data_IF_675539384081
#
_entry.id   IF_675539384081
#
_cell.length_a   1.000
_cell.length_b   1.000
_cell.length_c   1.000
_cell.angle_alpha   90.00
_cell.angle_beta   90.00
_cell.angle_gamma   90.00
#
_symmetry.space_group_name_H-M   'P 1'
#
loop_
_entity.id
_entity.type
_entity.pdbx_description
1 polymer ?
#
# COMPACT_ATOMS: atom_id res chain seq x y z
N UNK A 1 39.63 -39.85 3.07
CA UNK A 1 40.25 -40.06 4.60
C UNK A 1 39.53 -39.09 5.16
N UNK A 2 38.73 -39.20 6.48
CA UNK A 2 38.75 -38.25 7.72
C UNK A 2 38.92 -36.89 7.41
N UNK A 3 37.25 -36.14 7.21
CA UNK A 3 36.43 -35.98 8.82
C UNK A 3 36.81 -34.56 9.87
N UNK A 4 35.82 -33.62 9.62
CA UNK A 4 35.40 -33.07 11.31
C UNK A 4 35.69 -31.71 11.77
N UNK A 5 35.21 -30.55 11.73
CA UNK A 5 34.67 -30.09 12.51
C UNK A 5 33.90 -29.02 12.79
N UNK A 6 32.47 -29.16 12.79
CA UNK A 6 31.71 -27.71 12.83
C UNK A 6 32.13 -26.82 14.25
N UNK A 7 32.16 -25.60 14.26
CA UNK A 7 31.91 -24.69 15.50
C UNK A 7 30.60 -23.84 14.99
N UNK A 8 29.94 -24.25 15.93
CA UNK A 8 28.80 -23.44 16.50
C UNK A 8 29.40 -22.50 17.23
N UNK A 9 28.96 -20.98 17.00
CA UNK A 9 29.08 -20.11 18.30
C UNK A 9 27.55 -19.23 18.27
N UNK A 10 27.18 -19.62 19.26
CA UNK A 10 25.87 -19.14 19.83
C UNK A 10 26.47 -17.54 20.38
N UNK A 11 25.89 -16.40 19.74
CA UNK A 11 25.94 -14.78 20.27
C UNK A 11 24.90 -14.83 20.99
N UNK A 12 25.03 -15.13 23.10
CA UNK A 12 24.02 -14.38 23.61
C UNK A 12 23.59 -13.04 23.36
N UNK A 13 22.46 -13.01 24.00
CA UNK A 13 21.81 -11.39 23.92
C UNK A 13 22.89 -10.51 25.38
N UNK A 14 23.11 -10.04 24.73
CA UNK A 14 23.69 -8.69 25.45
C UNK A 14 22.83 -7.08 25.39
N UNK A 15 21.74 -7.33 26.25
CA UNK A 15 21.12 -5.64 26.43
C UNK A 15 22.50 -5.03 26.75
N UNK A 16 22.68 -3.64 26.03
CA UNK A 16 23.06 -2.59 26.43
C UNK A 16 23.15 -1.86 25.55
N UNK A 17 21.97 -1.21 25.24
CA UNK A 17 22.06 0.27 24.64
C UNK A 17 21.53 1.57 25.28
N UNK A 18 22.67 2.19 25.74
CA UNK A 18 22.86 3.51 26.54
C UNK A 18 21.95 3.94 25.71
N UNK A 19 20.87 4.76 26.76
CA UNK A 19 20.19 6.53 26.14
C UNK A 19 21.08 7.39 25.72
N UNK A 20 20.66 7.24 24.11
CA UNK A 20 20.92 8.26 23.64
C UNK A 20 19.94 9.57 23.47
N UNK A 21 20.10 10.44 24.23
CA UNK A 21 19.61 11.77 24.02
C UNK A 21 19.19 12.12 22.71
N UNK A 22 18.24 12.07 22.16
CA UNK A 22 17.97 12.91 20.75
C UNK A 22 17.75 14.05 21.00
N UNK A 23 18.09 15.49 20.98
CA UNK A 23 18.05 16.69 20.96
C UNK A 23 16.47 17.08 20.67
N UNK A 24 16.32 17.65 21.07
CA UNK A 24 14.73 18.67 20.47
C UNK A 24 14.99 19.17 19.50
N UNK A 25 14.82 19.48 18.84
CA UNK A 25 14.83 20.94 17.84
C UNK A 25 13.53 21.65 18.19
N UNK A 26 13.89 23.03 18.12
CA UNK A 26 12.53 23.74 18.32
C UNK A 26 11.59 24.29 16.87
N UNK A 27 11.01 23.55 16.69
CA UNK A 27 9.35 24.13 15.56
C UNK A 27 8.72 23.55 15.80
N UNK A 28 7.92 24.53 16.11
CA UNK A 28 5.96 24.31 16.35
C UNK A 28 5.26 22.86 16.09
N UNK A 29 5.40 22.31 16.66
CA UNK A 29 4.74 20.89 16.46
C UNK A 29 2.47 21.35 16.66
N UNK A 30 2.54 22.15 15.36
CA UNK A 30 0.86 22.30 15.68
C UNK A 30 0.15 21.16 15.83
N UNK A 31 0.07 20.45 16.92
CA UNK A 31 -1.22 19.18 17.36
C UNK A 31 -2.04 19.36 16.22
N UNK A 32 -2.26 18.26 15.54
CA UNK A 32 -2.99 18.15 14.05
C UNK A 32 -4.61 18.27 14.82
N UNK A 33 -4.30 18.00 16.31
CA UNK A 33 -5.85 18.53 17.03
C UNK A 33 -6.58 20.18 17.12
N UNK A 34 -6.00 21.01 15.76
CA UNK A 34 -6.58 22.22 15.91
C UNK A 34 -6.72 22.10 14.57
N UNK A 35 -6.73 21.63 13.71
CA UNK A 35 -7.58 21.17 12.37
C UNK A 35 -8.82 20.27 12.40
N UNK A 36 -9.97 21.70 12.52
CA UNK A 36 -10.96 20.86 12.76
C UNK A 36 -11.68 19.57 12.12
N UNK A 37 -11.68 18.40 12.82
CA UNK A 37 -12.26 16.91 12.30
C UNK A 37 -14.03 17.06 12.07
N UNK A 38 -14.12 16.52 10.68
CA UNK A 38 -15.80 15.80 11.27
C UNK A 38 -15.74 14.25 11.70
N UNK A 39 -16.08 14.64 12.52
CA UNK A 39 -16.71 13.13 13.15
C UNK A 39 -17.85 12.51 12.67
N UNK A 40 -17.66 11.37 11.89
CA UNK A 40 -18.41 10.01 11.64
C UNK A 40 -18.35 8.95 11.40
N UNK A 41 -17.96 8.02 12.11
CA UNK A 41 -17.54 6.70 12.26
C UNK A 41 -18.71 6.17 12.18
N UNK A 42 -19.00 5.81 11.13
CA UNK A 42 -20.15 4.27 10.80
C UNK A 42 -19.64 3.32 10.23
N UNK A 43 -19.45 1.95 11.04
CA UNK A 43 -19.52 1.09 10.92
C UNK A 43 -20.72 0.20 10.02
N UNK A 44 -20.35 0.60 8.64
CA UNK A 44 -21.55 0.13 7.63
C UNK A 44 -21.66 -1.50 7.76
N UNK A 45 -22.87 -1.85 7.92
CA UNK A 45 -22.91 -3.77 7.34
C UNK A 45 -23.66 -3.92 5.98
N UNK A 46 -23.34 -4.51 5.43
CA UNK A 46 -23.65 -4.94 3.54
C UNK A 46 -22.75 -3.82 2.85
N UNK A 47 -21.90 -4.70 1.42
CA UNK A 47 -21.61 -4.17 0.71
C UNK A 47 -22.09 -3.58 -0.25
N UNK A 48 -21.95 -1.92 0.34
CA UNK A 48 -22.01 -0.78 -0.70
C UNK A 48 -20.53 -0.80 -1.57
N UNK A 49 -20.35 -0.46 -2.39
CA UNK A 49 -18.69 -0.19 -3.08
C UNK A 49 -18.47 0.78 -1.86
N UNK A 50 -17.19 0.83 -1.57
CA UNK A 50 -17.05 1.81 -0.65
C UNK A 50 -16.91 2.49 -1.21
N UNK A 51 -17.90 4.21 -1.04
CA UNK A 51 -17.88 5.11 -1.81
C UNK A 51 -16.64 6.19 -1.19
N UNK A 52 -15.76 6.19 -2.30
CA UNK A 52 -14.23 7.02 -1.70
C UNK A 52 -14.57 8.37 -1.02
N UNK A 53 -14.48 8.10 0.32
CA UNK A 53 -14.31 10.17 1.12
C UNK A 53 -14.12 10.99 0.08
N UNK A 54 -14.46 12.22 -0.26
CA UNK A 54 -13.35 12.98 -1.05
C UNK A 54 -12.43 14.02 0.13
N UNK A 55 -11.70 14.12 -0.75
CA UNK A 55 -10.34 14.81 0.30
C UNK A 55 -10.67 16.08 1.00
N UNK A 56 -11.55 17.15 0.43
CA UNK A 56 -11.71 17.87 1.47
C UNK A 56 -12.70 17.38 2.73
N UNK A 57 -13.69 16.27 3.19
CA UNK A 57 -14.04 16.02 4.54
C UNK A 57 -13.14 14.90 4.87
N UNK A 58 -11.75 14.39 4.38
CA UNK A 58 -10.69 14.40 5.35
C UNK A 58 -9.76 15.17 5.37
N UNK A 59 -9.42 16.55 5.22
CA UNK A 59 -8.53 17.15 5.10
C UNK A 59 -9.10 18.84 4.66
N UNK A 60 -8.80 19.54 5.28
CA UNK A 60 -9.00 21.35 4.65
C UNK A 60 -8.18 21.41 4.13
N UNK A 61 -8.30 21.21 2.66
CA UNK A 61 -7.28 21.75 1.56
C UNK A 61 -6.49 23.19 1.21
N UNK A 62 -7.92 24.22 1.58
CA UNK A 62 -7.42 25.65 1.54
C UNK A 62 -6.81 25.74 2.89
N UNK A 63 -7.08 24.87 3.54
CA UNK A 63 -6.12 25.41 4.98
C UNK A 63 -4.54 24.80 5.00
N UNK A 64 -4.54 23.87 4.07
CA UNK A 64 -2.98 23.13 4.05
C UNK A 64 -2.65 23.50 2.58
N UNK A 65 -2.76 24.43 2.08
CA UNK A 65 -2.67 25.13 0.48
C UNK A 65 -1.01 25.79 0.55
N UNK A 66 -0.58 25.92 1.18
CA UNK A 66 0.37 27.25 1.96
C UNK A 66 1.34 26.15 2.35
N UNK A 67 1.31 24.77 2.97
CA UNK A 67 2.17 24.04 3.48
C UNK A 67 3.40 22.94 2.66
N UNK A 68 4.42 23.22 2.83
CA UNK A 68 5.14 22.41 1.72
C UNK A 68 4.83 20.90 1.88
N UNK A 69 5.14 19.88 0.64
CA UNK A 69 4.85 18.67 0.11
C UNK A 69 4.52 17.58 1.01
N UNK A 70 5.77 17.95 1.84
CA UNK A 70 6.81 17.06 3.21
C UNK A 70 5.83 17.26 4.87
N UNK A 71 5.58 18.43 4.98
CA UNK A 71 4.70 18.84 6.04
C UNK A 71 3.14 18.11 5.64
N UNK A 72 2.56 18.07 4.62
CA UNK A 72 0.79 17.65 4.44
C UNK A 72 1.30 16.31 4.32
N UNK A 73 2.29 15.32 3.22
CA UNK A 73 2.70 13.90 3.54
C UNK A 73 2.54 13.63 5.32
N UNK A 74 3.25 14.39 5.92
CA UNK A 74 3.30 13.55 7.03
C UNK A 74 2.34 13.68 8.56
N UNK A 75 1.56 14.91 7.40
CA UNK A 75 0.63 15.49 8.67
C UNK A 75 -0.57 14.23 7.64
N UNK A 76 -0.82 13.96 6.72
CA UNK A 76 -1.33 12.85 6.17
C UNK A 76 -1.14 11.11 7.07
N UNK A 77 0.10 11.00 6.85
CA UNK A 77 0.40 9.51 7.61
C UNK A 77 0.19 9.57 9.40
N UNK A 78 0.24 10.84 9.95
CA UNK A 78 0.00 11.11 11.29
C UNK A 78 -1.50 10.78 11.43
N UNK A 79 -2.60 11.27 10.80
CA UNK A 79 -3.59 10.98 10.80
C UNK A 79 -4.34 10.01 10.15
N UNK A 80 -3.72 9.17 9.71
CA UNK A 80 -4.05 7.69 9.36
C UNK A 80 -3.66 6.92 10.26
N UNK A 81 -2.24 6.67 11.33
CA UNK A 81 -1.56 5.94 11.92
C UNK A 81 -2.71 5.58 13.01
N UNK A 82 -2.71 4.25 12.81
CA UNK A 82 -3.53 3.44 14.39
C UNK A 82 -5.28 3.65 14.00
N UNK A 83 -5.10 4.26 13.08
CA UNK A 83 -6.78 4.09 12.79
C UNK A 83 -7.48 3.21 11.71
N UNK A 84 -6.71 2.04 11.61
CA UNK A 84 -7.29 0.81 10.53
C UNK A 84 -7.32 1.43 8.97
N UNK A 85 -6.50 2.03 8.73
CA UNK A 85 -6.37 2.66 7.59
C UNK A 85 -4.66 3.26 7.18
N UNK A 86 -4.14 3.09 5.65
CA UNK A 86 -2.72 3.39 5.37
C UNK A 86 -2.94 4.60 4.52
N UNK A 87 -2.25 5.71 5.57
CA UNK A 87 -1.72 6.82 4.74
C UNK A 87 -0.57 6.37 3.86
N UNK A 88 -0.61 7.19 2.65
CA UNK A 88 1.08 7.67 2.04
C UNK A 88 0.83 8.38 0.88
N UNK A 89 1.92 8.69 0.58
CA UNK A 89 1.54 9.86 -0.86
C UNK A 89 2.71 9.35 -2.02
N UNK A 90 2.90 9.79 -3.25
CA UNK A 90 3.44 9.28 -4.60
C UNK A 90 3.51 10.73 -5.07
N UNK A 91 4.57 11.33 -6.12
CA UNK A 91 5.12 11.93 -6.78
C UNK A 91 3.83 11.95 -8.49
N UNK A 92 3.03 13.02 -8.55
CA UNK A 92 2.24 13.08 -9.50
C UNK A 92 3.11 12.22 -11.00
N UNK A 93 4.32 12.51 -11.37
CA UNK A 93 4.44 11.95 -12.26
C UNK A 93 4.43 10.32 -12.36
N UNK A 94 4.40 9.80 -11.21
CA UNK A 94 4.72 8.35 -10.80
C UNK A 94 2.99 7.85 -10.67
N UNK A 95 2.30 9.36 -10.40
CA UNK A 95 0.78 8.23 -10.52
C UNK A 95 0.29 8.47 -12.01
N UNK A 96 0.69 9.55 -12.52
CA UNK A 96 0.27 9.56 -14.03
C UNK A 96 0.82 8.20 -14.70
N UNK A 97 2.17 7.94 -14.83
CA UNK A 97 2.55 6.51 -15.30
C UNK A 97 1.87 5.35 -14.76
N UNK A 98 1.24 5.78 -13.59
CA UNK A 98 0.68 4.58 -12.62
C UNK A 98 -0.75 4.51 -13.66
N UNK A 99 -1.26 5.54 -13.81
CA UNK A 99 -2.66 5.61 -14.14
C UNK A 99 -2.64 5.40 -15.74
N UNK A 100 -1.96 5.77 -16.65
CA UNK A 100 -1.77 5.60 -17.95
C UNK A 100 -1.56 3.97 -18.17
N UNK A 101 -0.50 3.19 -17.58
CA UNK A 101 -0.49 1.75 -17.49
C UNK A 101 -1.70 1.34 -17.14
N UNK A 102 -2.34 1.28 -16.13
CA UNK A 102 -3.14 0.55 -15.50
C UNK A 102 -4.53 0.85 -16.54
N UNK A 103 -4.72 2.22 -17.11
CA UNK A 103 -6.03 2.00 -18.54
C UNK A 103 -5.96 0.59 -19.23
N UNK A 104 -4.92 0.69 -19.60
CA UNK A 104 -4.22 -0.51 -20.79
C UNK A 104 -4.71 -1.62 -19.87
N UNK A 105 -4.03 -1.98 -18.46
CA UNK A 105 -3.35 -3.55 -18.32
C UNK A 105 -4.50 -3.28 -16.56
N UNK A 106 -5.76 -3.35 -15.95
CA UNK A 106 -5.61 -3.53 -14.83
C UNK A 106 -5.85 -4.41 -14.30
N UNK A 107 -5.41 -5.64 -15.05
CA UNK A 107 -5.02 -6.54 -13.36
C UNK A 107 -3.81 -7.47 -13.32
N UNK A 108 -3.58 -7.57 -12.07
CA UNK A 108 -2.62 -8.61 -11.55
C UNK A 108 -2.68 -9.36 -10.23
N UNK A 109 -1.34 -10.48 -10.24
CA UNK A 109 -2.35 -10.84 -9.26
C UNK A 109 0.07 -11.18 -8.48
N UNK A 110 -0.82 -10.60 -6.91
CA UNK A 110 0.52 -10.13 -5.94
C UNK A 110 0.94 -11.45 -4.70
N UNK A 111 2.15 -12.28 -4.99
CA UNK A 111 1.92 -13.05 -3.79
C UNK A 111 2.46 -12.90 -2.69
N UNK A 112 1.23 -12.59 -0.96
CA UNK A 112 1.61 -12.44 0.24
C UNK A 112 2.03 -13.34 0.69
N UNK A 113 4.03 -13.21 1.15
CA UNK A 113 4.00 -14.31 2.13
C UNK A 113 3.39 -14.35 3.26
N UNK A 114 3.15 -16.03 3.69
CA UNK A 114 2.37 -15.81 4.82
C UNK A 114 2.97 -17.50 5.30
N UNK A 115 3.23 -17.91 6.57
CA UNK A 115 3.17 -19.07 6.93
C UNK A 115 4.49 -20.14 6.73
N UNK A 116 4.95 -19.97 6.19
CA UNK A 116 5.77 -20.48 5.69
C UNK A 116 5.51 -20.41 3.71
N UNK A 117 4.53 -19.95 3.27
CA UNK A 117 4.32 -20.19 1.98
C UNK A 117 3.85 -18.93 1.58
N UNK A 118 2.51 -18.52 0.59
CA UNK A 118 2.34 -17.38 -0.28
C UNK A 118 0.22 -17.46 0.15
N UNK A 119 -0.27 -16.60 0.31
CA UNK A 119 -1.96 -16.24 -0.62
C UNK A 119 -1.51 -15.45 -1.74
N UNK A 120 -1.68 -15.44 -2.83
CA UNK A 120 -2.18 -15.04 -3.93
C UNK A 120 -3.45 -14.14 -3.92
N UNK A 121 -2.86 -12.55 -3.98
CA UNK A 121 -3.64 -11.70 -4.18
C UNK A 121 -4.32 -11.02 -5.87
N UNK A 122 -5.39 -10.90 -5.55
CA UNK A 122 -5.68 -10.62 -7.00
C UNK A 122 -6.14 -8.55 -7.35
N UNK A 123 -5.14 -8.20 -7.62
CA UNK A 123 -5.39 -6.30 -7.72
C UNK A 123 -6.05 -6.17 -9.02
N UNK A 124 -7.22 -5.13 -8.60
CA UNK A 124 -7.62 -4.74 -9.64
C UNK A 124 -7.41 -3.19 -9.71
N UNK A 125 -6.63 -2.64 -10.57
CA UNK A 125 -5.80 -1.07 -10.71
C UNK A 125 -7.09 -0.13 -11.97
N UNK A 126 -8.12 0.37 -11.13
CA UNK A 126 -8.86 0.96 -12.10
C UNK A 126 -9.25 2.73 -11.42
N UNK A 127 -7.89 3.76 -11.62
CA UNK A 127 -7.72 5.05 -10.79
C UNK A 127 -9.17 5.63 -10.87
N UNK A 128 -9.35 6.34 -10.12
CA UNK A 128 -8.50 6.73 -8.94
C UNK A 128 -8.54 5.45 -7.56
N UNK A 129 -8.83 4.67 -8.20
CA UNK A 129 -9.15 2.92 -7.37
C UNK A 129 -8.55 2.12 -7.18
N UNK A 130 -7.98 1.74 -6.42
CA UNK A 130 -7.26 -0.17 -6.36
C UNK A 130 -7.79 -0.96 -5.30
N UNK A 131 -8.22 -2.22 -5.73
CA UNK A 131 -8.60 -3.37 -5.26
C UNK A 131 -8.21 -4.28 -5.34
N UNK A 132 -7.94 -5.07 -4.27
CA UNK A 132 -7.27 -6.08 -3.63
C UNK A 132 -7.87 -6.83 -3.30
N UNK A 133 -8.64 -8.55 -3.69
CA UNK A 133 -9.17 -9.77 -3.26
C UNK A 133 -8.33 -10.78 -3.10
N UNK A 134 -8.72 -11.74 -2.33
CA UNK A 134 -8.16 -12.97 -2.43
C UNK A 134 -7.95 -13.78 -3.67
N UNK A 135 -6.96 -13.92 -4.22
CA UNK A 135 -7.79 -14.82 -5.67
C UNK A 135 -8.37 -15.58 -5.47
N UNK A 136 -8.35 -16.69 -4.64
CA UNK A 136 -9.21 -17.90 -4.42
C UNK A 136 -10.73 -17.56 -4.31
N UNK A 137 -11.06 -16.65 -3.47
CA UNK A 137 -12.38 -15.59 -3.06
C UNK A 137 -12.64 -15.25 -4.19
N UNK A 138 -11.91 -14.52 -4.84
CA UNK A 138 -12.60 -14.41 -6.02
C UNK A 138 -12.93 -15.03 -7.32
N UNK A 139 -12.31 -16.15 -7.68
CA UNK A 139 -12.24 -17.34 -8.30
C UNK A 139 -13.63 -18.09 -7.68
N UNK A 140 -14.35 -17.75 -6.06
CA UNK A 140 -15.51 -18.56 -6.05
C UNK A 140 -16.88 -17.82 -6.12
N UNK A 141 -16.33 -16.08 -6.43
CA UNK A 141 -17.47 -15.47 -6.29
C UNK A 141 -17.60 -14.82 -7.16
N UNK A 142 -16.62 -14.24 -7.94
CA UNK A 142 -16.55 -13.30 -8.85
C UNK A 142 -16.09 -11.97 -8.51
N UNK A 143 -17.04 -11.22 -9.15
CA UNK A 143 -17.58 -9.59 -8.76
C UNK A 143 -17.74 -9.73 -7.18
N UNK A 144 -18.39 -10.63 -7.13
CA UNK A 144 -19.74 -10.60 -5.71
C UNK A 144 -18.24 -10.88 -4.76
N UNK A 145 -17.05 -10.85 -4.82
CA UNK A 145 -16.03 -11.27 -3.43
C UNK A 145 -15.91 -10.02 -3.07
N UNK A 146 -15.96 -9.66 -1.80
CA UNK A 146 -15.29 -8.43 -1.17
C UNK A 146 -14.52 -8.20 -0.98
N UNK A 147 -14.03 -7.28 -1.61
CA UNK A 147 -12.27 -6.87 -1.16
C UNK A 147 -11.23 -6.88 -0.06
N UNK A 148 -10.34 -7.31 0.33
CA UNK A 148 -9.90 -7.57 1.80
C UNK A 148 -8.91 -5.86 1.61
N UNK A 149 -8.85 -5.25 1.10
CA UNK A 149 -8.03 -3.67 1.10
C UNK A 149 -8.84 -2.79 -0.62
N UNK A 150 -8.86 -1.74 0.00
CA UNK A 150 -9.43 -0.98 -0.96
C UNK A 150 -8.29 0.69 -1.08
N UNK A 151 -7.92 0.81 -2.14
CA UNK A 151 -7.19 2.31 -1.95
C UNK A 151 -7.60 3.31 -2.98
N UNK A 152 -7.53 4.58 -2.67
CA UNK A 152 -8.16 5.99 -3.19
C UNK A 152 -6.97 6.68 -3.43
N UNK A 153 -6.72 7.40 -4.75
CA UNK A 153 -5.86 8.04 -5.29
C UNK A 153 -6.60 9.60 -4.85
N UNK A 154 -5.85 10.52 -4.51
CA UNK A 154 -6.29 12.36 -4.58
C UNK A 154 -5.02 13.12 -4.87
N UNK A 155 -5.31 13.60 -6.15
CA UNK A 155 -5.22 14.37 -7.04
C UNK A 155 -4.70 15.63 -6.83
N UNK A 156 -5.42 16.22 -6.27
CA UNK A 156 -6.03 17.85 -5.84
C UNK A 156 -4.39 18.47 -5.74
N UNK A 157 -3.17 17.71 -5.35
CA UNK A 157 -1.86 18.36 -5.25
C UNK A 157 -1.21 18.00 -6.26
N UNK A 158 -1.77 17.54 -7.26
CA UNK A 158 -0.98 17.14 -8.15
C UNK A 158 0.04 17.97 -8.53
N UNK A 159 -1.04 19.13 -9.53
CA UNK A 159 -0.46 20.29 -10.37
C UNK A 159 0.19 21.02 -9.17
N UNK A 160 -0.30 21.77 -8.29
CA UNK A 160 0.60 22.79 -7.08
C UNK A 160 1.79 22.08 -6.31
N UNK A 161 1.66 20.77 -6.20
CA UNK A 161 2.34 20.40 -5.25
C UNK A 161 3.70 18.96 -5.62
N UNK A 162 3.50 18.84 -7.27
CA UNK A 162 3.77 17.23 -7.16
C UNK A 162 3.28 16.27 -6.74
N UNK A 163 2.36 16.50 -6.01
CA UNK A 163 1.65 15.01 -5.09
C UNK A 163 0.39 14.38 -4.86
N UNK A 164 0.92 13.30 -5.02
CA UNK A 164 -0.82 13.06 -4.97
C UNK A 164 -1.17 11.59 -3.14
N UNK A 165 -2.16 12.38 -2.85
CA UNK A 165 -2.18 11.07 -1.43
C UNK A 165 -2.99 10.05 -1.76
N UNK A 166 -2.83 9.12 -0.60
CA UNK A 166 -3.33 7.71 -0.92
C UNK A 166 -3.89 7.42 0.32
N UNK A 167 -4.39 6.70 0.33
CA UNK A 167 -5.94 6.37 1.26
C UNK A 167 -5.87 4.83 0.92
N UNK A 168 -5.63 4.26 1.91
CA UNK A 168 -5.75 2.42 1.99
C UNK A 168 -6.88 2.31 2.97
N UNK A 169 -8.00 1.73 3.03
CA UNK A 169 -9.01 1.12 3.51
C UNK A 169 -8.79 -0.17 3.95
N UNK A 170 -8.36 -1.03 4.61
CA UNK A 170 -8.78 -2.31 5.40
C UNK A 170 -9.75 -2.55 5.28
N UNK A 171 -10.99 -3.63 4.55
CA UNK A 171 -11.82 -3.85 4.95
C UNK A 171 -12.50 -5.06 5.23
N UNK A 172 -11.55 -6.18 5.33
CA UNK A 172 -11.52 -7.30 6.03
C UNK A 172 -10.18 -7.45 6.86
N UNK A 173 -10.45 -6.73 7.67
CA UNK A 173 -8.96 -6.85 8.97
C UNK A 173 -8.63 -8.24 9.84
N UNK A 174 -9.45 -9.43 9.84
CA UNK A 174 -9.23 -10.59 10.31
C UNK A 174 -8.85 -11.65 8.49
N UNK A 175 -8.33 -11.17 7.67
CA UNK A 175 -7.95 -11.68 6.79
C UNK A 175 -6.69 -10.79 5.96
N UNK A 176 -6.14 -9.31 6.81
CA UNK A 176 -5.07 -8.67 5.96
C UNK A 176 -4.74 -8.02 7.33
N UNK A 177 -3.65 -8.11 7.63
CA UNK A 177 -3.12 -6.75 8.76
C UNK A 177 -2.83 -5.19 7.83
N UNK A 178 -2.62 -4.23 8.60
CA UNK A 178 -1.63 -3.30 7.66
C UNK A 178 -0.67 -3.39 7.34
N UNK A 179 -0.04 -4.37 7.98
CA UNK A 179 1.88 -4.11 7.52
C UNK A 179 1.80 -4.33 6.26
N UNK A 180 0.72 -5.47 6.15
CA UNK A 180 0.35 -6.51 4.61
C UNK A 180 -0.50 -5.50 3.43
N UNK A 181 -1.16 -4.63 4.18
CA UNK A 181 -1.67 -3.97 3.07
C UNK A 181 -1.27 -2.81 2.69
N UNK A 182 -0.45 -2.22 3.46
CA UNK A 182 0.93 -1.25 2.98
C UNK A 182 1.72 -1.87 1.84
N UNK A 183 2.37 -3.12 2.02
CA UNK A 183 2.97 -3.68 1.01
C UNK A 183 2.92 -4.23 0.17
N UNK A 184 1.32 -4.39 0.19
CA UNK A 184 0.25 -4.80 -1.53
C UNK A 184 0.33 -3.69 -2.17
N UNK A 185 0.30 -2.48 -1.44
CA UNK A 185 0.10 -1.26 -2.28
C UNK A 185 1.67 -0.50 -2.77
N UNK A 186 2.29 -0.65 -1.84
CA UNK A 186 3.53 -0.35 -2.41
C UNK A 186 4.15 -1.21 -2.90
N UNK A 187 4.41 -2.97 -3.25
CA UNK A 187 4.66 -4.10 -4.41
C UNK A 187 3.30 -3.44 -5.44
N UNK A 188 2.07 -3.24 -5.64
CA UNK A 188 1.44 -3.05 -7.06
C UNK A 188 1.77 -2.02 -7.37
N UNK A 189 1.90 -0.87 -6.77
CA UNK A 189 2.91 0.45 -7.65
C UNK A 189 3.88 0.26 -7.35
N UNK A 190 4.89 -0.28 -7.00
CA UNK A 190 6.60 -0.92 -8.10
C UNK A 190 6.05 -1.62 -9.07
N UNK A 191 5.40 -2.24 -9.27
CA UNK A 191 4.97 -3.58 -10.80
C UNK A 191 4.35 -2.37 -11.68
N UNK A 192 3.98 -1.41 -11.61
CA UNK A 192 3.41 -0.12 -12.72
C UNK A 192 4.48 0.61 -12.67
N UNK A 193 4.98 1.53 -12.07
CA UNK A 193 5.79 2.28 -12.12
C UNK A 193 7.17 1.99 -12.60
N UNK A 194 7.39 0.98 -12.10
CA UNK A 194 8.88 0.32 -13.00
C UNK A 194 8.35 -0.72 -13.99
N UNK A 195 9.37 0.05 -15.35
CA UNK A 195 9.37 -0.76 -16.48
C UNK A 195 9.84 -2.10 -16.99
N UNK A 196 10.39 -2.09 -16.02
CA UNK A 196 11.12 -3.69 -15.96
C UNK A 196 10.17 -4.67 -15.66
N UNK A 197 9.35 -4.35 -14.41
CA UNK A 197 8.64 -5.29 -13.53
C UNK A 197 7.30 -5.28 -14.46
N UNK A 198 6.43 -3.99 -15.00
CA UNK A 198 5.59 -3.48 -15.55
C UNK A 198 5.33 -4.94 -16.74
N UNK A 199 6.70 -5.10 -17.58
CA UNK A 199 6.28 -6.17 -18.20
C UNK A 199 5.74 -7.77 -17.96
N UNK A 200 5.51 -7.92 -17.10
CA UNK A 200 4.64 -9.12 -16.15
C UNK A 200 3.30 -8.87 -16.21
N UNK A 201 2.98 -7.76 -15.83
CA UNK A 201 1.82 -6.65 -15.57
C UNK A 201 0.96 -6.45 -17.24
N UNK A 202 1.97 -6.29 -17.70
CA UNK A 202 1.52 -6.15 -19.94
C UNK A 202 1.22 -8.05 -20.04
N UNK A 203 2.69 -8.77 -19.59
CA UNK A 203 2.13 -10.27 -20.12
C UNK A 203 0.76 -10.52 -19.47
N UNK A 204 0.57 -10.67 -18.53
CA UNK A 204 -0.81 -11.03 -17.48
C UNK A 204 -1.98 -10.59 -18.18
N UNK A 205 -1.75 -9.27 -18.95
CA UNK A 205 -3.22 -8.68 -19.05
C UNK A 205 -3.39 -8.95 -20.66
N UNK A 206 -2.10 -9.21 -21.51
CA UNK A 206 -2.62 -9.20 -23.38
C UNK A 206 -2.20 -10.21 -23.23
N UNK A 207 -0.97 -11.01 -22.62
CA UNK A 207 -0.53 -12.21 -23.44
C UNK A 207 -0.31 -13.17 -22.42
N UNK A 208 -1.79 -13.58 -21.79
CA UNK A 208 -1.76 -14.40 -20.49
C UNK A 208 -1.60 -16.22 -20.69
N UNK A 209 -1.23 -15.92 -22.49
CA UNK A 209 -0.69 -17.66 -22.27
C UNK A 209 0.54 -17.70 -21.88
N UNK A 210 1.56 -16.97 -22.24
CA UNK A 210 2.87 -16.51 -21.69
C UNK A 210 3.40 -16.27 -20.10
N UNK A 211 2.30 -15.98 -19.35
CA UNK A 211 2.48 -15.44 -18.15
C UNK A 211 3.01 -16.65 -16.97
N UNK A 212 3.65 -16.23 -16.33
CA UNK A 212 4.31 -17.31 -15.90
C UNK A 212 4.63 -16.85 -14.54
N UNK A 213 3.88 -17.22 -13.17
CA UNK A 213 3.12 -16.80 -11.96
C UNK A 213 4.87 -16.42 -11.46
N UNK A 214 5.50 -18.06 -11.62
CA UNK A 214 7.04 -17.79 -11.05
C UNK A 214 7.96 -16.74 -11.33
N UNK A 215 8.28 -16.22 -12.49
CA UNK A 215 8.60 -14.93 -12.74
C UNK A 215 7.79 -13.92 -11.92
N UNK A 216 6.88 -13.79 -11.29
CA UNK A 216 6.33 -12.75 -10.33
C UNK A 216 6.94 -12.89 -9.16
N UNK A 217 7.17 -14.39 -8.26
CA UNK A 217 7.83 -14.77 -7.40
C UNK A 217 9.02 -14.31 -6.79
N UNK A 218 10.49 -14.49 -8.64
CA UNK A 218 11.39 -13.93 -8.60
C UNK A 218 11.78 -12.82 -8.59
N UNK A 219 10.69 -11.93 -9.49
CA UNK A 219 10.61 -10.48 -9.18
C UNK A 219 10.45 -9.74 -7.71
N UNK A 220 10.25 -10.54 -6.80
CA UNK A 220 9.77 -10.78 -5.47
C UNK A 220 10.72 -11.12 -4.84
N UNK A 221 12.17 -11.80 -4.94
CA UNK A 221 12.90 -12.68 -4.12
C UNK A 221 12.28 -13.50 -3.87
N UNK A 222 10.89 -14.16 -3.60
CA UNK A 222 9.86 -14.65 -2.85
C UNK A 222 10.72 -16.57 -3.12
N UNK A 223 10.73 -17.28 -2.47
CA UNK A 223 11.34 -18.50 -2.76
C UNK A 223 10.28 -19.04 -3.62
N UNK A 224 10.84 -20.01 -4.69
CA UNK A 224 9.80 -21.05 -5.22
C UNK A 224 10.34 -22.36 -4.03
N UNK A 225 8.75 -22.44 -3.46
CA UNK A 225 8.68 -23.81 -2.77
C UNK A 225 8.14 -24.60 -3.57
#
# INVERSE_FOLDING_TARGET
>A
FANNKHFFTTLTAQQNHHNLHQQSFPGDFLKWGSLGFFRTSSFATGFAPLKPKPLGSIIDVERVKDRSAEDIASAWDDFHLGRGHIGASMKANLYHLLEHRAAECRYFVIPLWRGGGYTTMFAQVQTPHMLFTGLEDYKAKGTQAAPYFAVTYYNEFAESKDMVLIRGDVVMPSKLSDLEAKWLLETTQSFYVNDTRYKLVERFNRQTHDFEFKDVLQALEIPNL
#
